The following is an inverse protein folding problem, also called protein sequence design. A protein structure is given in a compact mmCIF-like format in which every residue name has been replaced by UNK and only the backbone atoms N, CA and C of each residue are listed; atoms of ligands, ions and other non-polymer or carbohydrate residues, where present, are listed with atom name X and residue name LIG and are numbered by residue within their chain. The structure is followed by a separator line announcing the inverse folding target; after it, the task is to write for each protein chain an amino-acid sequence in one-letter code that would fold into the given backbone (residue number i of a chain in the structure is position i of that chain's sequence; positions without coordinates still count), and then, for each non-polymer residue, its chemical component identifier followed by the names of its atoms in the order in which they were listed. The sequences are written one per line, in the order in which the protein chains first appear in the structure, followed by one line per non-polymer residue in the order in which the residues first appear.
data_IF_923611577495
#
_entry.id   IF_923611577495
#
_cell.length_a   1.000
_cell.length_b   1.000
_cell.length_c   1.000
_cell.angle_alpha   90.00
_cell.angle_beta   90.00
_cell.angle_gamma   90.00
#
_symmetry.space_group_name_H-M   'P 1'
#
loop_
_entity.id
_entity.type
_entity.pdbx_description
1 polymer ?
#
# COMPACT_ATOMS: atom_id res chain seq x y z
N UNK A 1 4.40 13.66 -11.74
CA UNK A 1 5.52 13.98 -10.83
C UNK A 1 5.94 13.25 -10.01
N UNK A 2 5.16 11.96 -9.76
CA UNK A 2 5.43 10.54 -8.44
C UNK A 2 6.40 9.82 -9.66
N UNK A 3 5.82 9.45 -10.47
CA UNK A 3 6.70 8.18 -11.64
C UNK A 3 8.22 8.56 -11.64
N UNK A 4 8.34 9.56 -11.88
CA UNK A 4 9.37 10.37 -12.24
C UNK A 4 10.64 10.66 -10.77
N UNK A 5 9.86 10.43 -10.12
CA UNK A 5 10.88 10.48 -8.43
C UNK A 5 10.83 8.92 -8.23
N UNK A 6 9.67 8.06 -8.76
CA UNK A 6 9.70 6.89 -8.40
C UNK A 6 11.20 5.92 -8.90
N UNK A 7 11.23 6.37 -10.49
CA UNK A 7 12.00 6.12 -11.64
C UNK A 7 13.36 6.51 -11.08
N UNK A 8 13.86 7.69 -10.01
CA UNK A 8 14.92 8.21 -9.29
C UNK A 8 15.31 6.77 -8.29
N UNK A 9 14.44 6.98 -7.57
CA UNK A 9 14.87 6.16 -6.50
C UNK A 9 15.06 4.81 -7.03
N UNK A 10 14.09 4.12 -8.30
CA UNK A 10 14.15 3.18 -8.69
C UNK A 10 15.51 2.29 -9.07
N UNK A 11 16.81 3.39 -9.22
CA UNK A 11 18.23 3.87 -9.56
C UNK A 11 19.27 3.21 -8.31
N UNK A 12 18.69 2.59 -7.05
CA UNK A 12 19.39 2.91 -5.86
C UNK A 12 20.35 4.16 -5.56
N UNK A 13 20.01 5.10 -6.40
CA UNK A 13 20.68 6.31 -5.88
C UNK A 13 20.27 6.99 -4.34
N UNK A 14 21.18 6.65 -3.27
CA UNK A 14 21.59 7.41 -1.98
C UNK A 14 20.18 6.29 -1.27
N UNK A 15 20.14 5.17 -1.35
CA UNK A 15 19.57 3.65 -0.97
C UNK A 15 20.03 3.99 0.79
N UNK A 16 21.35 4.20 0.52
CA UNK A 16 21.99 3.78 2.62
C UNK A 16 22.49 5.55 2.65
N UNK A 17 21.89 4.80 3.86
CA UNK A 17 22.13 5.64 5.10
C UNK A 17 23.94 5.85 5.37
N UNK A 18 24.60 7.19 5.68
CA UNK A 18 26.09 7.11 6.49
C UNK A 18 26.34 6.61 7.61
N UNK A 19 24.81 6.17 8.15
CA UNK A 19 25.09 5.42 9.66
C UNK A 19 25.69 3.94 9.59
N UNK A 20 25.05 3.69 8.50
CA UNK A 20 25.48 2.18 7.70
C UNK A 20 26.77 1.83 6.91
N UNK A 21 27.47 2.90 6.91
CA UNK A 21 28.93 2.76 6.00
C UNK A 21 29.73 1.82 6.38
N UNK A 22 30.06 2.09 7.74
CA UNK A 22 31.25 1.54 8.64
C UNK A 22 31.02 0.11 8.23
N UNK A 23 29.48 -0.58 8.25
CA UNK A 23 29.68 -1.86 7.89
C UNK A 23 29.44 -2.57 6.75
N UNK A 24 29.68 -1.76 6.21
CA UNK A 24 29.61 -2.06 4.62
C UNK A 24 31.04 -1.75 3.78
N UNK A 25 31.46 -0.94 4.29
CA UNK A 25 33.26 -0.57 3.75
C UNK A 25 33.76 -1.66 4.22
N UNK A 26 34.60 -1.82 3.25
CA UNK A 26 35.97 -3.37 2.72
C UNK A 26 35.05 -4.11 3.05
N UNK A 27 33.87 -4.68 2.91
CA UNK A 27 33.38 -5.91 3.87
C UNK A 27 33.73 -7.39 2.70
N UNK A 28 33.95 -8.50 3.86
CA UNK A 28 34.67 -9.08 2.55
C UNK A 28 33.48 -9.94 1.72
N UNK A 29 32.57 -10.14 1.63
CA UNK A 29 31.88 -10.53 0.62
C UNK A 29 31.17 -9.27 0.09
N UNK A 30 31.48 -10.25 -1.88
CA UNK A 30 31.45 -9.63 -2.82
C UNK A 30 30.24 -9.01 -3.16
N UNK A 31 28.85 -9.06 -2.95
CA UNK A 31 27.38 -8.20 -3.01
C UNK A 31 27.49 -7.33 -1.92
N UNK A 32 28.10 -7.17 -0.78
CA UNK A 32 27.97 -6.16 0.29
C UNK A 32 29.23 -5.30 -0.38
N UNK A 33 30.38 -5.43 -0.71
CA UNK A 33 31.21 -4.84 -1.15
C UNK A 33 30.94 -3.61 -2.46
N UNK A 34 30.47 -4.57 -3.46
CA UNK A 34 29.60 -3.62 -4.11
C UNK A 34 28.83 -2.15 -3.69
N UNK A 35 28.20 -2.50 -2.65
CA UNK A 35 27.74 -1.60 -2.22
C UNK A 35 28.82 0.09 -1.60
N UNK A 36 30.10 -0.42 -1.31
CA UNK A 36 31.12 0.83 -1.11
C UNK A 36 31.34 1.65 -2.17
N UNK A 37 30.07 2.30 -2.74
CA UNK A 37 30.42 3.12 -3.35
C UNK A 37 29.41 4.39 -3.11
N UNK A 38 29.93 5.56 -3.23
CA UNK A 38 28.81 6.73 -2.48
C UNK A 38 27.89 6.99 -3.44
N UNK A 39 27.70 6.43 -5.05
CA UNK A 39 26.35 6.68 -5.33
C UNK A 39 25.19 6.01 -4.11
N UNK A 40 25.62 5.06 -3.60
CA UNK A 40 24.38 4.26 -2.66
C UNK A 40 24.10 5.47 -1.29
N UNK A 41 25.18 6.06 -1.31
CA UNK A 41 25.01 6.83 0.27
C UNK A 41 24.49 8.53 0.21
N UNK A 42 23.84 8.62 0.84
CA UNK A 42 22.93 9.97 1.23
C UNK A 42 22.69 10.24 2.32
N UNK A 43 23.30 11.57 3.25
CA UNK A 43 22.88 12.39 4.27
C UNK A 43 21.46 12.23 4.13
N UNK A 44 20.35 12.69 3.44
CA UNK A 44 19.24 12.76 3.39
C UNK A 44 18.55 11.63 3.69
N UNK A 45 19.15 10.38 3.51
CA UNK A 45 18.33 9.03 3.30
C UNK A 45 17.60 8.84 4.35
N UNK A 46 17.90 9.54 6.15
CA UNK A 46 17.32 9.36 7.43
C UNK A 46 15.66 9.90 6.93
N UNK A 47 15.64 11.31 6.73
CA UNK A 47 14.75 11.90 5.97
C UNK A 47 13.52 11.06 5.78
N UNK A 48 13.62 10.07 4.88
CA UNK A 48 13.21 9.25 4.31
C UNK A 48 12.44 8.23 5.40
N UNK A 49 13.65 7.73 6.64
CA UNK A 49 13.00 7.04 7.79
C UNK A 49 13.80 6.09 7.67
N UNK A 50 13.85 4.95 8.96
CA UNK A 50 15.03 4.14 9.09
C UNK A 50 15.77 3.38 7.70
N UNK A 51 17.30 3.23 7.84
CA UNK A 51 17.94 2.23 7.23
C UNK A 51 18.11 1.10 7.90
N UNK A 52 17.50 -0.15 7.54
CA UNK A 52 18.20 -1.21 7.96
C UNK A 52 19.61 -1.82 8.00
N UNK A 53 19.80 -2.74 8.95
CA UNK A 53 21.24 -3.08 9.68
C UNK A 53 21.91 -3.77 7.96
N UNK A 54 22.45 -4.26 8.14
CA UNK A 54 23.38 -4.84 6.83
C UNK A 54 22.75 -6.30 7.09
N UNK A 55 22.65 -6.99 8.95
CA UNK A 55 22.35 -8.11 9.19
C UNK A 55 20.49 -8.46 9.39
N UNK A 56 19.93 -7.24 9.56
CA UNK A 56 18.56 -7.41 9.36
C UNK A 56 18.95 -7.59 7.74
N UNK A 57 19.44 -6.94 6.79
CA UNK A 57 18.76 -6.93 5.50
C UNK A 57 19.85 -8.57 4.86
N UNK A 58 20.69 -9.25 5.39
CA UNK A 58 21.47 -10.59 5.08
C UNK A 58 20.55 -11.42 5.85
N UNK A 59 19.60 -11.83 6.75
CA UNK A 59 18.48 -12.69 7.19
C UNK A 59 17.71 -12.60 6.08
N UNK A 60 16.97 -11.55 5.56
CA UNK A 60 16.05 -11.38 4.55
C UNK A 60 15.98 -12.32 3.34
N UNK A 61 17.70 -12.16 3.26
CA UNK A 61 18.16 -12.64 1.80
C UNK A 61 18.89 -14.10 2.33
N UNK A 62 18.49 -14.52 3.35
CA UNK A 62 19.08 -15.72 3.27
C UNK A 62 17.45 -16.74 3.45
N UNK A 63 16.62 -16.01 4.21
CA UNK A 63 15.38 -16.28 4.11
C UNK A 63 14.89 -16.91 2.62
N UNK A 64 15.22 -15.43 1.59
CA UNK A 64 14.72 -15.92 0.17
C UNK A 64 15.23 -16.98 -0.21
N UNK A 65 16.68 -17.45 0.20
CA UNK A 65 17.18 -18.45 -0.44
C UNK A 65 16.88 -19.76 -0.03
N UNK A 66 16.55 -19.40 1.33
CA UNK A 66 15.45 -20.84 1.92
C UNK A 66 14.81 -21.41 0.99
N UNK A 67 13.37 -20.14 0.79
CA UNK A 67 12.07 -20.47 0.54
C UNK A 67 12.35 -20.63 -0.95
N UNK A 68 13.69 -20.34 -1.86
CA UNK A 68 13.68 -20.73 -3.08
C UNK A 68 13.96 -22.05 -3.35
N UNK A 69 14.94 -22.37 -2.58
CA UNK A 69 15.97 -23.43 -2.44
C UNK A 69 15.73 -25.05 -1.96
N UNK A 70 13.86 -24.54 -1.09
CA UNK A 70 13.12 -25.46 -1.10
C UNK A 70 12.02 -25.98 -1.63
N UNK A 71 11.83 -24.86 -2.43
CA UNK A 71 10.26 -24.62 -3.20
C UNK A 71 9.35 -24.25 -2.51
N UNK A 72 9.25 -23.41 -1.41
CA UNK A 72 8.38 -23.15 -0.06
C UNK A 72 7.03 -22.39 -0.57
N UNK A 73 5.89 -22.42 0.00
CA UNK A 73 4.52 -22.13 -0.57
C UNK A 73 4.37 -20.73 -1.30
N UNK A 74 3.54 -19.86 -1.07
CA UNK A 74 3.53 -18.48 -1.05
C UNK A 74 3.54 -18.18 0.12
N UNK A 75 2.72 -18.95 0.69
CA UNK A 75 2.44 -17.83 2.40
C UNK A 75 3.70 -18.12 3.06
N UNK A 76 4.49 -19.03 3.22
CA UNK A 76 5.87 -19.19 4.10
C UNK A 76 6.88 -17.98 3.64
N UNK A 77 6.56 -17.96 2.08
CA UNK A 77 7.11 -16.43 1.19
C UNK A 77 6.42 -15.07 2.01
N UNK A 78 5.72 -15.28 2.49
CA UNK A 78 4.93 -14.04 2.99
C UNK A 78 5.14 -13.81 4.01
N UNK A 79 4.89 -14.92 5.05
CA UNK A 79 5.57 -14.86 6.33
C UNK A 79 7.19 -14.55 6.63
N UNK A 80 8.11 -15.11 5.90
CA UNK A 80 9.46 -15.07 6.17
C UNK A 80 9.89 -13.84 5.73
N UNK A 81 9.64 -13.44 4.33
CA UNK A 81 10.92 -12.60 3.60
C UNK A 81 9.59 -11.41 3.52
N UNK A 82 8.65 -11.40 2.67
CA UNK A 82 7.85 -10.38 2.60
C UNK A 82 7.34 -9.45 3.37
N UNK A 83 6.75 -10.18 4.68
CA UNK A 83 6.89 -9.19 6.12
C UNK A 83 7.74 -8.93 6.70
N UNK A 84 8.85 -9.30 6.52
CA UNK A 84 10.12 -9.12 7.24
C UNK A 84 10.34 -7.87 6.37
N UNK A 85 10.96 -7.64 5.19
CA UNK A 85 10.45 -6.11 4.14
C UNK A 85 10.03 -5.53 4.36
N UNK A 86 8.98 -5.27 4.48
CA UNK A 86 7.69 -4.56 4.91
C UNK A 86 7.84 -3.82 6.69
N UNK A 87 8.24 -4.92 7.28
CA UNK A 87 8.36 -4.48 8.27
C UNK A 87 9.67 -3.37 8.53
N UNK A 88 10.40 -3.81 7.86
CA UNK A 88 12.25 -2.78 8.35
C UNK A 88 11.65 -1.16 6.98
N UNK A 89 11.05 -1.88 6.24
CA UNK A 89 10.78 -0.69 5.30
C UNK A 89 9.77 0.20 6.14
N UNK A 90 9.03 -0.13 6.93
CA UNK A 90 7.93 0.69 7.30
C UNK A 90 8.46 1.47 8.76
N UNK A 91 9.16 0.39 9.35
CA UNK A 91 9.48 0.87 10.44
C UNK A 91 9.87 2.30 11.26
N UNK A 92 9.39 2.80 12.14
CA UNK A 92 9.92 4.34 12.12
C UNK A 92 10.98 4.07 13.20
N UNK A 93 12.32 4.88 13.50
CA UNK A 93 12.74 4.82 14.58
C UNK A 93 12.33 5.26 15.74
N UNK A 94 12.46 4.37 17.03
CA UNK A 94 12.50 4.59 18.77
C UNK A 94 10.74 4.56 18.32
N UNK A 95 10.04 4.08 17.47
CA UNK A 95 8.33 3.48 17.39
C UNK A 95 8.16 1.97 17.40
N UNK A 96 6.91 1.99 17.76
CA UNK A 96 6.25 0.72 17.92
C UNK A 96 5.54 0.32 16.61
N UNK A 97 6.12 -0.74 15.81
CA UNK A 97 5.43 -1.07 14.51
C UNK A 97 3.97 -0.62 14.66
N UNK A 98 3.17 -0.65 15.71
CA UNK A 98 2.00 -0.56 15.47
C UNK A 98 1.62 1.14 16.31
N UNK A 99 2.17 1.86 16.41
CA UNK A 99 2.16 2.84 17.25
C UNK A 99 2.56 4.12 15.80
N UNK A 100 2.31 3.88 14.67
CA UNK A 100 2.86 5.19 13.61
C UNK A 100 1.80 5.53 12.35
N UNK A 101 1.85 6.24 12.11
CA UNK A 101 1.18 6.53 10.57
C UNK A 101 1.07 5.72 9.97
N UNK A 102 2.11 5.91 9.19
CA UNK A 102 2.44 4.30 8.28
C UNK A 102 2.12 2.74 8.87
N UNK A 103 1.56 1.98 8.34
CA UNK A 103 1.59 0.69 9.18
C UNK A 103 1.18 -0.49 7.70
N UNK A 104 1.70 -1.54 7.92
CA UNK A 104 1.21 -2.12 6.98
C UNK A 104 0.21 -3.76 7.85
N UNK A 105 -0.25 -4.57 7.41
CA UNK A 105 -0.77 -5.73 7.69
C UNK A 105 -0.96 -6.74 6.62
N UNK A 106 -0.85 -8.10 6.62
CA UNK A 106 -1.25 -9.33 6.16
C UNK A 106 -3.10 -9.10 6.00
N UNK A 107 -3.81 -9.14 4.83
CA UNK A 107 -5.06 -9.15 4.83
C UNK A 107 -5.41 -10.40 3.69
N UNK A 108 -4.77 -11.41 3.22
CA UNK A 108 -5.08 -12.51 2.84
C UNK A 108 -6.66 -12.72 2.65
N UNK A 109 -7.44 -12.55 3.68
CA UNK A 109 -8.89 -12.33 4.27
C UNK A 109 -9.69 -11.77 3.96
N UNK A 110 -9.43 -10.45 3.64
CA UNK A 110 -9.85 -9.07 3.31
C UNK A 110 -11.24 -9.07 1.67
N UNK A 111 -12.40 -9.18 2.20
CA UNK A 111 -13.00 -9.38 0.85
C UNK A 111 -13.44 -8.11 0.27
N UNK A 112 -13.59 -7.82 -0.94
CA UNK A 112 -14.59 -6.45 -1.64
C UNK A 112 -15.91 -6.65 -1.44
N UNK A 113 -16.44 -5.48 -0.76
CA UNK A 113 -17.42 -5.04 -0.41
C UNK A 113 -18.58 -5.25 -1.37
N UNK A 114 -19.19 -6.40 -1.58
CA UNK A 114 -20.24 -6.58 -2.80
C UNK A 114 -21.22 -5.18 -3.41
N UNK A 115 -21.26 -3.67 -2.87
CA UNK A 115 -21.78 -2.44 -3.38
C UNK A 115 -20.34 -1.66 -4.27
N UNK A 116 -19.12 -2.12 -3.93
CA UNK A 116 -17.95 -2.08 -4.93
C UNK A 116 -17.42 -2.60 -6.10
N UNK A 117 -17.91 -3.86 -6.08
CA UNK A 117 -17.43 -4.76 -6.89
C UNK A 117 -17.92 -4.37 -8.41
N UNK A 118 -16.40 -4.38 -9.09
CA UNK A 118 -16.72 -3.72 -10.61
C UNK A 118 -17.48 -5.22 -11.49
N UNK A 119 -18.38 -4.42 -12.40
CA UNK A 119 -19.41 -5.09 -12.99
C UNK A 119 -19.15 -6.70 -13.32
N UNK A 120 -17.75 -7.06 -13.36
CA UNK A 120 -17.24 -8.71 -13.42
C UNK A 120 -17.52 -9.27 -12.11
N UNK A 121 -18.04 -8.99 -10.88
CA UNK A 121 -17.89 -9.82 -10.02
C UNK A 121 -17.51 -10.65 -9.34
N UNK A 122 -16.21 -10.46 -9.92
CA UNK A 122 -15.01 -11.25 -9.78
C UNK A 122 -14.60 -11.06 -8.18
N UNK A 123 -14.61 -11.99 -7.25
CA UNK A 123 -14.11 -11.66 -5.40
C UNK A 123 -12.66 -12.00 -5.35
N UNK A 124 -11.90 -10.94 -5.54
CA UNK A 124 -10.23 -11.03 -5.32
C UNK A 124 -9.83 -9.94 -4.31
N UNK A 125 -8.95 -11.04 -3.43
CA UNK A 125 -8.41 -9.95 -2.13
C UNK A 125 -7.14 -10.56 -2.72
N UNK A 126 -6.43 -9.29 -1.76
CA UNK A 126 -4.75 -8.65 -1.62
C UNK A 126 -3.93 -9.59 -0.65
N UNK A 127 -3.09 -9.69 -0.67
CA UNK A 127 -2.32 -10.52 0.63
C UNK A 127 -1.71 -9.98 1.83
N UNK A 128 -1.47 -8.52 1.39
CA UNK A 128 -1.16 -7.09 1.90
C UNK A 128 -1.39 -6.15 2.08
N UNK A 129 -1.48 -5.20 2.59
CA UNK A 129 -1.86 -3.66 2.22
C UNK A 129 -0.82 -2.78 2.90
N UNK A 130 -0.31 -1.76 2.73
CA UNK A 130 0.06 -0.28 3.37
C UNK A 130 -1.16 -0.08 3.63
N UNK A 131 -1.90 0.64 5.00
CA UNK A 131 -2.27 1.89 5.43
C UNK A 131 -1.96 2.50 6.60
N UNK A 132 -2.85 4.07 6.52
CA UNK A 132 -2.87 4.86 6.96
C UNK A 132 -3.46 4.47 8.19
N UNK A 133 -2.65 5.00 9.28
CA UNK A 133 -3.18 5.29 10.91
C UNK A 133 -3.54 6.83 11.68
N UNK A 134 -4.86 7.00 10.98
CA UNK A 134 -5.36 8.88 11.62
C UNK A 134 -5.01 8.58 13.37
N UNK A 135 -4.74 7.90 14.22
CA UNK A 135 -4.89 7.91 15.85
C UNK A 135 -3.20 8.53 15.56
N UNK A 136 -2.26 8.59 14.79
CA UNK A 136 -1.17 8.70 14.61
C UNK A 136 -0.63 9.92 14.42
N UNK A 137 -1.45 10.27 13.46
CA UNK A 137 -1.89 11.64 12.71
C UNK A 137 -1.56 13.18 13.43
N UNK A 138 -0.23 13.26 14.01
CA UNK A 138 -0.09 14.83 14.64
C UNK A 138 -0.41 15.84 14.17
N UNK A 139 -0.05 15.99 12.75
CA UNK A 139 -0.53 17.20 11.74
C UNK A 139 -2.07 17.43 11.40
N UNK A 140 -2.62 16.44 11.26
CA UNK A 140 -4.10 16.55 11.27
C UNK A 140 -4.97 15.87 12.30
N UNK A 141 -5.29 15.99 13.79
CA UNK A 141 -5.44 15.33 14.82
C UNK A 141 -6.31 15.23 14.73
N UNK A 142 -7.43 15.90 14.07
CA UNK A 142 -9.14 15.75 13.89
C UNK A 142 -9.40 14.52 12.81
N UNK A 143 -8.40 13.96 12.42
CA UNK A 143 -8.74 13.31 11.30
C UNK A 143 -9.02 12.15 12.18
N UNK A 144 -8.69 11.05 12.76
CA UNK A 144 -9.48 9.88 13.43
C UNK A 144 -10.89 10.33 13.90
N UNK A 145 -11.18 11.55 14.45
CA UNK A 145 -13.10 11.42 14.70
C UNK A 145 -13.54 11.92 13.92
N UNK A 146 -13.11 12.61 12.70
CA UNK A 146 -13.21 13.02 11.23
C UNK A 146 -13.88 11.41 10.39
N UNK A 147 -12.75 10.83 10.65
CA UNK A 147 -12.54 9.10 10.05
C UNK A 147 -13.95 8.25 10.75
N UNK A 148 -13.99 8.38 12.17
CA UNK A 148 -14.96 7.33 12.84
C UNK A 148 -16.18 7.98 12.57
N UNK A 149 -16.41 9.42 12.26
CA UNK A 149 -17.95 9.78 12.32
C UNK A 149 -18.17 9.63 11.10
N UNK A 150 -17.75 9.39 9.88
CA UNK A 150 -17.57 8.59 8.20
C UNK A 150 -17.87 7.10 8.50
N UNK A 151 -17.17 6.28 9.17
CA UNK A 151 -17.89 4.84 9.47
C UNK A 151 -18.94 4.92 9.68
N UNK A 152 -19.67 5.70 10.81
CA UNK A 152 -20.95 5.61 11.44
C UNK A 152 -21.69 5.51 10.78
N UNK A 153 -21.56 6.70 9.55
CA UNK A 153 -22.38 6.78 8.52
C UNK A 153 -22.58 5.96 6.94
N UNK A 154 -21.68 5.15 6.70
CA UNK A 154 -21.43 4.43 5.91
C UNK A 154 -22.36 3.05 6.48
N UNK A 155 -22.90 2.66 5.36
CA UNK A 155 -23.32 1.61 5.45
C UNK A 155 -22.78 -0.25 6.18
N UNK A 156 -21.47 -0.13 5.84
CA UNK A 156 -20.81 -1.37 5.92
C UNK A 156 -19.71 -0.94 7.18
N UNK A 157 -20.13 0.19 7.38
CA UNK A 157 -18.72 0.79 8.68
C UNK A 157 -17.43 0.54 8.55
N UNK A 158 -17.06 0.71 6.80
CA UNK A 158 -15.80 0.87 6.94
C UNK A 158 -15.67 1.94 5.98
N UNK A 159 -14.87 2.73 5.85
CA UNK A 159 -14.29 3.73 4.81
C UNK A 159 -13.26 2.80 3.52
N UNK A 160 -13.06 1.90 3.57
CA UNK A 160 -12.49 1.10 2.80
C UNK A 160 -13.09 0.06 1.99
N UNK A 161 -12.55 0.02 0.80
CA UNK A 161 -14.02 -1.31 -0.11
C UNK A 161 -13.66 -2.69 0.47
N UNK A 162 -13.24 -3.10 1.45
CA UNK A 162 -13.01 -4.25 1.74
C UNK A 162 -14.25 -4.56 3.47
N UNK A 163 -14.67 -5.60 3.15
CA UNK A 163 -15.11 -5.98 5.02
C UNK A 163 -14.04 -5.96 6.37
N UNK A 164 -12.66 -6.11 5.67
CA UNK A 164 -11.70 -6.22 6.96
C UNK A 164 -11.55 -5.36 7.95
N UNK A 165 -12.88 -5.58 8.69
CA UNK A 165 -12.44 -4.49 10.18
C UNK A 165 -11.22 -4.56 10.65
N UNK A 166 -10.27 -4.44 10.75
CA UNK A 166 -8.90 -4.16 11.10
C UNK A 166 -8.67 -2.79 10.48
N UNK A 167 -9.52 -2.78 8.65
CA UNK A 167 -9.14 -1.65 7.81
C UNK A 167 -10.45 -0.75 8.31
N UNK A 168 -11.52 -0.74 9.06
CA UNK A 168 -12.69 0.00 9.26
C UNK A 168 -12.31 1.22 9.24
N UNK A 169 -11.73 1.86 9.96
CA UNK A 169 -11.12 3.26 10.16
C UNK A 169 -9.92 3.83 9.42
N UNK A 170 -8.93 2.63 9.13
CA UNK A 170 -7.37 2.38 8.73
C UNK A 170 -7.36 2.61 7.41
N UNK A 171 -7.44 3.78 6.43
CA UNK A 171 -7.30 4.01 4.92
C UNK A 171 -6.33 3.22 4.42
N UNK A 172 -6.81 2.18 3.70
CA UNK A 172 -5.65 1.68 2.49
C UNK A 172 -5.26 2.21 1.48
N UNK A 173 -4.02 2.50 1.84
CA UNK A 173 -2.89 3.47 0.73
C UNK A 173 -2.04 2.95 -0.42
N UNK A 174 -2.09 1.22 0.01
CA UNK A 174 -1.19 0.64 -0.62
C UNK A 174 -2.00 -0.96 -1.30
N UNK A 175 -2.39 -1.57 -1.86
CA UNK A 175 -2.95 -3.01 -2.41
C UNK A 175 -1.49 -3.77 -2.30
N UNK A 176 -1.08 -4.93 -2.01
CA UNK A 176 0.03 -5.71 -2.27
C UNK A 176 -0.16 -6.89 -2.83
N UNK A 177 -0.14 -7.83 -3.63
CA UNK A 177 -0.58 -8.91 -4.06
C UNK A 177 0.84 -9.62 -4.53
N UNK A 178 0.76 -10.66 -3.87
CA UNK A 178 2.11 -11.90 -4.12
C UNK A 178 1.70 -13.21 -4.96
N UNK A 179 2.56 -13.21 -5.60
CA UNK A 179 2.68 -14.59 -6.44
C UNK A 179 3.58 -15.17 -6.20
N UNK A 180 3.77 -17.10 -6.34
CA UNK A 180 4.88 -17.79 -6.91
C UNK A 180 5.14 -17.63 -8.16
N UNK A 181 6.85 -17.89 -8.51
CA UNK A 181 6.89 -17.97 -10.01
C UNK A 181 6.46 -19.24 -10.72
N UNK A 182 6.20 -18.62 -11.54
CA UNK A 182 5.43 -19.61 -12.78
C UNK A 182 3.75 -19.09 -12.87
N UNK A 183 3.36 -18.75 -11.85
CA UNK A 183 1.96 -18.23 -11.76
C UNK A 183 2.08 -16.75 -12.53
N UNK A 184 0.61 -16.64 -13.31
CA UNK A 184 0.31 -15.57 -14.51
C UNK A 184 0.52 -14.06 -13.99
N UNK A 185 1.15 -13.32 -14.34
CA UNK A 185 1.33 -11.77 -14.26
C UNK A 185 -0.09 -11.12 -14.42
N UNK A 186 -0.84 -12.04 -15.88
CA UNK A 186 -1.90 -11.32 -15.44
C UNK A 186 -3.01 -11.88 -14.98
N UNK A 187 -2.89 -12.80 -13.79
CA UNK A 187 -4.05 -12.96 -13.06
C UNK A 187 -3.27 -11.86 -11.67
N UNK A 188 -2.21 -11.50 -11.04
CA UNK A 188 -2.06 -10.47 -10.38
C UNK A 188 -2.51 -9.44 -10.77
N UNK A 189 -2.41 -9.13 -11.92
CA UNK A 189 -2.58 -7.25 -12.34
C UNK A 189 -4.36 -7.40 -12.56
N UNK A 190 -4.68 -9.01 -12.89
CA UNK A 190 -5.88 -8.80 -13.23
C UNK A 190 -7.09 -8.52 -11.55
N UNK A 191 -6.31 -9.34 -10.26
CA UNK A 191 -6.52 -9.23 -9.06
C UNK A 191 -6.09 -7.59 -8.49
N UNK A 192 -5.52 -7.36 -8.89
CA UNK A 192 -4.88 -6.12 -8.48
C UNK A 192 -5.84 -5.05 -9.29
N UNK A 193 -6.04 -4.96 -10.82
CA UNK A 193 -6.93 -4.37 -11.06
C UNK A 193 -8.56 -4.43 -10.58
N UNK A 194 -8.97 -5.63 -10.32
CA UNK A 194 -10.65 -5.91 -9.15
C UNK A 194 -10.24 -5.13 -8.34
N UNK A 195 -9.74 -4.78 -7.17
CA UNK A 195 -9.32 -4.48 -6.12
C UNK A 195 -9.27 -2.94 -6.26
N UNK A 196 -8.61 -2.13 -7.29
CA UNK A 196 -8.22 -0.87 -6.91
C UNK A 196 -9.74 -0.44 -7.80
N UNK A 197 -10.04 -1.00 -8.80
CA UNK A 197 -11.48 -0.46 -9.56
C UNK A 197 -12.61 -0.22 -8.27
N UNK A 198 -12.30 -1.50 -7.21
CA UNK A 198 -13.21 -0.85 -6.09
C UNK A 198 -13.04 0.00 -5.74
N UNK A 199 -11.95 0.19 -4.90
CA UNK A 199 -11.35 1.52 -4.28
C UNK A 199 -11.76 2.89 -4.86
N UNK A 200 -11.66 2.69 -6.50
CA UNK A 200 -12.19 4.10 -7.01
C UNK A 200 -13.20 4.40 -6.53
N UNK A 201 -14.16 3.05 -6.80
CA UNK A 201 -15.57 2.75 -6.92
C UNK A 201 -16.19 3.41 -5.59
N UNK A 202 -15.37 3.57 -4.11
CA UNK A 202 -15.11 3.90 -3.35
C UNK A 202 -14.88 5.56 -3.10
N UNK A 203 -14.26 5.58 -3.49
CA UNK A 203 -13.55 6.95 -3.70
C UNK A 203 -14.51 7.86 -4.34
N UNK A 204 -15.42 7.48 -5.14
CA UNK A 204 -16.05 8.33 -5.72
C UNK A 204 -17.34 8.46 -5.41
N UNK A 205 -17.64 7.52 -4.43
CA UNK A 205 -19.35 7.48 -3.38
C UNK A 205 -18.62 8.62 -2.32
N UNK A 206 -17.32 8.16 -1.71
CA UNK A 206 -17.25 9.40 -0.37
C UNK A 206 -16.86 10.59 -0.84
N UNK A 207 -16.13 10.90 -1.92
CA UNK A 207 -15.67 11.97 -2.48
C UNK A 207 -17.22 13.02 -3.01
N UNK A 208 -17.29 14.18 -3.32
CA UNK A 208 -18.67 15.23 -3.36
C UNK A 208 -19.28 14.67 -4.43
N UNK A 209 -20.48 15.19 -4.89
CA UNK A 209 -21.27 15.12 -6.26
C UNK A 209 -20.58 16.71 -7.06
N UNK A 210 -19.81 16.20 -8.13
CA UNK A 210 -19.21 17.48 -8.79
C UNK A 210 -17.80 17.43 -8.55
N UNK A 211 -17.16 17.17 -7.60
CA UNK A 211 -15.65 17.04 -8.16
C UNK A 211 -14.94 15.54 -8.63
N UNK A 212 -14.36 16.49 -9.66
CA UNK A 212 -14.01 15.19 -10.06
C UNK A 212 -12.76 14.25 -9.66
N UNK A 213 -13.35 12.99 -9.94
CA UNK A 213 -12.20 11.93 -8.98
C UNK A 213 -10.72 12.15 -9.01
N UNK A 214 -9.87 12.84 -10.09
CA UNK A 214 -9.02 13.48 -10.42
C UNK A 214 -8.98 14.62 -9.94
N UNK A 215 -9.76 14.87 -9.05
CA UNK A 215 -9.39 16.55 -7.95
C UNK A 215 -8.88 16.26 -6.78
N UNK A 216 -9.05 14.88 -5.99
CA UNK A 216 -9.14 14.09 -5.21
C UNK A 216 -8.06 13.42 -4.81
N UNK A 217 -7.37 12.72 -6.18
CA UNK A 217 -6.02 11.60 -6.15
C UNK A 217 -5.99 11.31 -7.46
N UNK A 218 -4.98 11.43 -8.13
CA UNK A 218 -4.27 11.45 -9.43
C UNK A 218 -4.20 9.66 -10.01
N UNK A 219 -4.03 9.03 -8.45
CA UNK A 219 -3.69 7.32 -9.11
C UNK A 219 -3.72 6.50 -7.73
N UNK A 220 -4.31 5.39 -8.01
CA UNK A 220 -3.79 4.35 -6.95
C UNK A 220 -2.84 4.07 -7.14
N UNK A 221 -1.69 3.70 -6.05
CA UNK A 221 -0.85 2.98 -6.61
C UNK A 221 -0.86 1.10 -5.82
N UNK A 222 -0.49 0.25 -5.96
CA UNK A 222 -0.33 -0.98 -6.24
C UNK A 222 1.03 -1.74 -5.80
N UNK A 223 1.27 -2.69 -5.63
CA UNK A 223 2.72 -3.33 -5.24
C UNK A 223 2.46 -4.79 -6.38
N UNK A 224 3.11 -5.18 -7.26
CA UNK A 224 2.84 -7.12 -7.03
C UNK A 224 4.40 -7.65 -6.91
N UNK A 225 4.67 -8.67 -5.96
CA UNK A 225 5.59 -9.34 -6.04
C UNK A 225 5.21 -10.65 -6.54
N UNK A 226 6.08 -11.20 -6.98
CA UNK A 226 6.42 -12.62 -7.87
C UNK A 226 7.77 -13.23 -7.74
N UNK A 227 7.77 -13.79 -6.13
CA UNK A 227 8.86 -14.46 -5.40
C UNK A 227 9.79 -13.13 -5.03
N UNK A 228 11.05 -13.20 -6.11
CA UNK A 228 12.29 -12.08 -5.12
C UNK A 228 11.36 -10.81 -5.82
N UNK A 229 10.65 -10.31 -7.01
CA UNK A 229 10.87 -9.42 -7.77
C UNK A 229 9.48 -8.68 -7.20
N UNK A 230 9.74 -7.70 -7.02
CA UNK A 230 8.63 -6.36 -6.55
C UNK A 230 8.34 -5.45 -7.58
N UNK A 231 7.19 -5.07 -8.13
CA UNK A 231 7.07 -4.34 -8.94
C UNK A 231 5.58 -3.36 -8.72
N UNK A 232 6.26 -2.25 -8.62
CA UNK A 232 5.10 -0.78 -8.19
C UNK A 232 3.99 -0.79 -9.79
N UNK A 233 2.93 -1.02 -9.52
CA UNK A 233 1.28 -0.85 -10.71
C UNK A 233 1.11 0.25 -10.04
N UNK A 234 0.40 0.97 -11.04
CA UNK A 234 -0.86 2.12 -10.66
C UNK A 234 -1.87 2.14 -11.67
N UNK A 235 -3.04 2.70 -10.72
CA UNK A 235 -4.52 2.83 -12.09
C UNK A 235 -4.56 4.06 -11.56
N UNK A 236 -5.16 4.78 -12.95
CA UNK A 236 -5.75 6.16 -12.73
C UNK A 236 -7.26 5.69 -13.02
N UNK A 237 -8.17 6.92 -13.31
CA UNK A 237 -9.30 7.42 -13.38
C UNK A 237 -9.60 8.00 -14.78
N UNK A 238 -9.86 7.29 -15.70
CA UNK A 238 -10.67 8.32 -17.43
C UNK A 238 -11.93 8.39 -17.27
N UNK A 239 -13.24 9.19 -16.26
CA UNK A 239 -14.37 9.02 -16.05
C UNK A 239 -14.96 7.94 -14.86
N UNK A 240 -15.50 6.80 -15.80
CA UNK A 240 -15.77 5.67 -14.84
C UNK A 240 -14.92 4.24 -15.73
N UNK A 241 -14.10 4.71 -15.87
CA UNK A 241 -12.83 3.90 -16.58
C UNK A 241 -11.77 3.55 -15.42
N UNK A 242 -11.68 2.52 -14.77
CA UNK A 242 -10.06 2.24 -14.41
C UNK A 242 -9.52 1.97 -15.57
N UNK A 243 -7.76 2.56 -15.55
CA UNK A 243 -6.89 2.12 -16.46
C UNK A 243 -5.83 1.81 -15.35
N UNK A 244 -5.36 0.65 -15.94
CA UNK A 244 -4.03 -0.07 -15.44
C UNK A 244 -2.88 0.65 -15.82
N UNK A 245 -1.67 1.34 -15.22
CA UNK A 245 -0.47 1.70 -15.45
C UNK A 245 0.74 0.92 -15.48
N UNK A 246 1.88 0.85 -16.17
CA UNK A 246 2.77 0.50 -15.76
C UNK A 246 3.50 -0.41 -15.15
N UNK A 247 4.73 -1.33 -15.46
CA UNK A 247 5.41 -1.79 -14.70
C UNK A 247 6.43 -1.24 -13.94
N UNK A 248 7.20 -0.93 -12.67
CA UNK A 248 7.98 -0.02 -12.52
C UNK A 248 8.92 -0.85 -11.30
N UNK A 249 9.98 -1.43 -12.11
CA UNK A 249 11.23 -2.34 -10.96
C UNK A 249 11.31 -1.88 -10.21
N UNK A 250 11.52 -2.29 -8.67
CA UNK A 250 11.62 -1.57 -7.10
C UNK A 250 12.49 -2.20 -6.39
N UNK A 251 13.15 -3.35 -7.07
CA UNK A 251 14.16 -4.24 -6.85
C UNK A 251 13.64 -5.74 -6.12
N UNK A 252 14.49 -6.60 -5.70
CA UNK A 252 14.31 -8.05 -5.74
C UNK A 252 14.98 -8.41 -4.02
N UNK A 253 14.18 -9.66 -3.73
CA UNK A 253 15.24 -10.09 -2.62
C UNK A 253 15.88 -10.92 -2.60
N UNK A 254 16.88 -11.65 -4.04
CA UNK A 254 17.70 -12.38 -4.18
C UNK A 254 19.11 -11.55 -4.02
N UNK A 255 19.29 -10.15 -3.42
CA UNK A 255 20.28 -9.45 -3.35
C UNK A 255 20.35 -8.36 -2.39
N UNK A 256 21.36 -8.40 -1.40
CA UNK A 256 21.45 -7.40 -0.54
C UNK A 256 20.97 -5.66 -1.12
N UNK A 257 21.38 -5.55 -1.77
CA UNK A 257 21.42 -4.15 -2.94
C UNK A 257 20.09 -4.00 -3.12
N UNK A 258 18.90 -5.09 -3.96
CA UNK A 258 17.79 -4.89 -3.83
C UNK A 258 17.13 -5.04 -2.72
N UNK A 259 17.42 -5.66 -2.13
CA UNK A 259 16.44 -5.57 -0.66
C UNK A 259 16.27 -3.95 -0.04
N UNK A 260 17.69 -3.45 0.39
CA UNK A 260 17.81 -2.42 0.54
C UNK A 260 17.41 -1.04 -0.51
N UNK A 261 17.00 -1.21 -1.53
CA UNK A 261 16.41 -1.17 -2.11
C UNK A 261 14.83 -0.99 -2.35
N UNK A 262 14.62 -1.91 -2.09
CA UNK A 262 12.75 -2.48 -1.73
C UNK A 262 12.94 -1.57 -0.69
N UNK A 263 13.47 -1.60 0.05
CA UNK A 263 12.96 -1.12 2.36
C UNK A 263 12.93 0.43 1.78
N UNK A 264 13.44 1.63 0.29
CA UNK A 264 13.64 2.54 0.34
C UNK A 264 12.17 3.01 -0.37
N UNK A 265 12.08 1.91 -1.30
CA UNK A 265 10.94 2.15 -2.32
C UNK A 265 9.67 1.99 -1.77
N UNK A 266 9.51 1.23 -0.69
CA UNK A 266 8.49 0.87 -0.32
C UNK A 266 7.97 1.95 0.84
N UNK A 267 8.91 2.55 1.60
CA UNK A 267 9.01 3.97 2.57
C UNK A 267 8.55 4.66 1.79
N UNK A 268 9.04 4.90 0.08
CA UNK A 268 8.63 6.07 -0.81
C UNK A 268 7.22 6.12 -1.66
N UNK A 269 6.75 4.90 -1.51
CA UNK A 269 5.67 4.52 -1.78
C UNK A 269 4.81 5.39 -0.69
N UNK A 270 4.95 4.47 0.60
CA UNK A 270 3.89 5.24 1.79
C UNK A 270 4.45 6.57 1.78
N UNK A 271 5.77 7.37 1.99
CA UNK A 271 5.77 8.34 2.30
C UNK A 271 5.70 9.83 0.82
N UNK A 272 4.98 9.09 -0.12
CA UNK A 272 4.74 10.65 -1.25
C UNK A 272 3.68 10.83 -0.91
N UNK A 273 3.98 12.26 -1.11
CA UNK A 273 3.31 13.60 -1.01
C UNK A 273 2.10 13.77 -1.99
N UNK A 274 1.83 12.25 -2.99
CA UNK A 274 0.52 12.20 -3.42
C UNK A 274 -0.63 11.00 -2.56
N UNK A 275 -0.19 10.24 -1.86
CA UNK A 275 -0.53 9.23 -1.08
C UNK A 275 -1.18 9.62 0.07
N UNK A 276 -0.04 9.54 1.00
CA UNK A 276 -0.36 10.28 2.03
C UNK A 276 -1.14 11.90 2.14
N UNK A 277 -0.80 12.83 1.64
CA UNK A 277 -1.73 14.26 1.47
C UNK A 277 -2.59 13.68 0.78
N UNK A 278 -2.62 13.08 -0.79
CA UNK A 278 -4.10 12.71 -1.68
C UNK A 278 -4.62 11.97 -0.85
N UNK A 279 -4.43 10.97 -0.05
CA UNK A 279 -6.00 9.75 0.44
C UNK A 279 -5.93 10.48 2.02
N UNK A 280 -5.30 10.94 2.67
CA UNK A 280 -6.14 11.45 3.73
C UNK A 280 -6.35 13.19 3.66
N UNK A 281 -5.68 13.61 2.65
CA UNK A 281 -6.84 14.41 1.92
C UNK A 281 -8.00 14.83 1.35
N UNK A 282 -8.46 13.60 0.44
CA UNK A 282 -9.47 13.26 -0.10
C UNK A 282 -10.32 12.65 1.40
N UNK A 283 -9.54 12.34 2.12
CA UNK A 283 -10.68 11.98 3.44
C UNK A 283 -11.12 13.22 4.19
N UNK A 284 -10.26 14.11 4.13
CA UNK A 284 -9.81 15.06 5.70
C UNK A 284 -10.39 16.26 4.42
N UNK A 285 -10.06 16.77 3.44
CA UNK A 285 -10.60 17.58 2.21
C UNK A 285 -12.05 18.20 2.78
N UNK A 286 -12.99 16.51 2.93
CA UNK A 286 -14.24 16.42 3.34
C UNK A 286 -14.82 17.52 4.88
N UNK A 287 -13.88 18.43 5.24
CA UNK A 287 -14.07 19.10 5.52
C UNK A 287 -15.44 19.81 5.63
N UNK A 288 -15.49 20.36 3.95
CA UNK A 288 -16.66 20.83 3.15
C UNK A 288 -18.34 20.15 3.69
N UNK A 289 -18.39 19.26 3.67
CA UNK A 289 -19.19 17.92 3.87
C UNK A 289 -19.88 17.64 4.91
N UNK A 290 -19.64 18.51 6.16
CA UNK A 290 -20.84 18.45 7.44
C UNK A 290 -22.16 19.18 6.84
N UNK A 291 -22.18 19.39 5.69
CA UNK A 291 -23.47 20.07 5.37
C UNK A 291 -24.89 18.85 4.35
N UNK A 292 -23.83 17.75 3.70
CA UNK A 292 -24.84 16.81 3.35
C UNK A 292 -25.76 15.75 3.30
N UNK A 293 -26.34 15.96 4.50
CA UNK A 293 -26.86 14.58 5.47
C UNK A 293 -27.85 13.93 5.01
N UNK A 294 -28.32 14.42 3.29
CA UNK A 294 -29.31 14.06 2.83
C UNK A 294 -29.12 12.96 1.67
N UNK A 295 -27.78 13.36 1.03
CA UNK A 295 -27.24 11.72 0.30
C UNK A 295 -27.41 10.39 0.83
N UNK A 296 -26.85 10.55 2.09
CA UNK A 296 -26.50 9.08 2.85
C UNK A 296 -28.01 8.45 3.82
N UNK A 297 -28.87 9.42 4.07
CA UNK A 297 -30.33 9.06 4.04
C UNK A 297 -30.73 8.66 3.09
N UNK A 298 -30.92 8.90 1.98
CA UNK A 298 -31.70 8.50 0.69
C UNK A 298 -30.90 7.46 0.72
N UNK A 299 -30.10 6.77 0.16
CA UNK A 299 -29.05 5.42 0.94
C UNK A 299 -29.69 4.37 1.38
N UNK A 300 -29.64 4.83 2.62
CA UNK A 300 -30.00 4.25 3.80
C UNK A 300 -31.69 3.48 3.22
N UNK A 301 -32.36 4.78 2.74
CA UNK A 301 -33.36 4.31 2.64
C UNK A 301 -34.10 3.19 1.36
N UNK A 302 -33.03 3.43 0.21
CA UNK A 302 -33.14 2.70 -0.77
C UNK A 302 -32.63 1.17 -0.73
N UNK A 303 -31.47 1.07 0.30
CA UNK A 303 -31.56 -0.07 1.12
C UNK A 303 -31.89 -0.92 2.04
N UNK A 304 -32.72 -0.44 2.91
CA UNK A 304 -34.00 -0.94 3.84
C UNK A 304 -35.56 -1.12 2.77
N UNK A 305 -35.38 -0.48 1.68
CA UNK A 305 -36.56 -0.94 0.62
C UNK A 305 -36.10 -2.41 -0.04
N UNK A 306 -34.73 -2.01 -0.56
CA UNK A 306 -34.69 -3.46 -1.22
C UNK A 306 -34.20 -4.66 -0.44
N UNK A 307 -33.94 -4.51 0.85
CA UNK A 307 -33.39 -5.65 1.94
C UNK A 307 -35.34 -6.18 2.02
N UNK A 308 -36.33 -5.09 2.27
CA UNK A 308 -37.71 -5.19 2.37
C UNK A 308 -38.30 -5.90 1.19
N UNK A 309 -37.95 -5.48 0.49
CA UNK A 309 -38.29 -6.29 -1.29
C UNK A 309 -37.60 -7.73 -1.22
N UNK A 310 -36.62 -8.03 -1.00
CA UNK A 310 -36.01 -9.71 -0.97
C UNK A 310 -36.59 -10.62 0.47
N UNK A 311 -37.35 -10.32 1.35
CA UNK A 311 -37.86 -10.52 2.01
C UNK A 311 -39.38 -11.03 2.03
N UNK A 312 -40.12 -10.29 0.45
CA UNK A 312 -41.65 -10.63 0.28
C UNK A 312 -41.60 -11.30 -0.92
N UNK A 313 -40.51 -12.12 -1.45
CA UNK A 313 -40.47 -12.97 -2.13
C UNK A 313 -39.74 -14.34 -1.71
#
# INVERSE_FOLDING_TARGET
MFIKKMKQVAKGRGMLSLSVRDAIAGHSNEDVAELDDNFYFSSDRGVLGHTPSLEEVAEIHQAAAECQGYDHDEATWNSWVHSAVLRLALKEPGSSIFRQIVGYMPCSTASILPDYLPSLKIVKKVDFCIYIDPAYDQKHTDSSTLISSMCDRMVDGSINHTDYTPLAERPLAVSIETKKLGENWNKATLQMSVSQAAQWNLIHEITVPGTRPNDALDYIPGIIIQEHNCFLVITTREGKKTVFWNKLDLGATDTIEGIYKLCMDFRSCASGRGIHTGLLFAIVSLRILMHMNSYLRRRRRLKSRRKREKQRH
#
